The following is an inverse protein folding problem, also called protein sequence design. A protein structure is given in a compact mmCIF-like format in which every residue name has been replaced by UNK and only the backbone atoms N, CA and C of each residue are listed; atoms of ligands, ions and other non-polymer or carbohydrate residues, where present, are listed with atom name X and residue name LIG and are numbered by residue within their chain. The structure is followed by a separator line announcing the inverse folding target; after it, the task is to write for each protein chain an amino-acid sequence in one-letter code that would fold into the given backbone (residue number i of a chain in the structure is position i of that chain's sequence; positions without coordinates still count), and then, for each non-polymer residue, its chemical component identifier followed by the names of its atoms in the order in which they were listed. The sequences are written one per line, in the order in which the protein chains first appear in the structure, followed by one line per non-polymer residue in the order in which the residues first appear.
data_IF_192836276126
#
_entry.id   IF_192836276126
#
_cell.length_a   1.000
_cell.length_b   1.000
_cell.length_c   1.000
_cell.angle_alpha   90.00
_cell.angle_beta   90.00
_cell.angle_gamma   90.00
#
_symmetry.space_group_name_H-M   'P 1'
#
loop_
_entity.id
_entity.type
_entity.pdbx_description
1 polymer ?
#
# COMPACT_ATOMS: atom_id res chain seq x y z
N UNK A 1 -17.08 57.49 2.02
CA UNK A 1 -15.77 56.37 2.12
C UNK A 1 -16.55 55.28 2.52
N UNK A 2 -17.17 53.99 1.85
CA UNK A 2 -17.98 52.73 2.33
C UNK A 2 -17.02 51.72 2.23
N UNK A 3 -16.71 51.29 3.18
CA UNK A 3 -16.05 50.33 3.51
C UNK A 3 -16.52 48.99 2.91
N UNK A 4 -16.39 48.03 1.58
CA UNK A 4 -16.68 46.82 1.37
C UNK A 4 -16.36 46.11 2.33
N UNK A 5 -17.01 45.17 3.03
CA UNK A 5 -17.51 44.23 3.15
C UNK A 5 -16.62 42.80 2.38
N UNK A 6 -15.46 42.00 2.29
CA UNK A 6 -15.39 40.98 1.67
C UNK A 6 -16.39 39.49 1.84
N UNK A 7 -16.99 38.54 1.54
CA UNK A 7 -17.56 37.80 1.46
C UNK A 7 -16.68 36.61 2.01
N UNK A 8 -16.99 36.19 3.64
CA UNK A 8 -16.61 34.93 3.97
C UNK A 8 -16.91 34.01 3.20
N UNK A 9 -16.47 33.33 2.32
CA UNK A 9 -16.45 31.92 1.62
C UNK A 9 -17.12 30.68 2.97
N UNK A 10 -18.06 30.89 3.26
CA UNK A 10 -18.69 29.75 4.21
C UNK A 10 -18.81 28.12 2.89
N UNK A 11 -17.63 27.81 3.49
CA UNK A 11 -16.90 26.00 2.69
C UNK A 11 -18.61 25.55 3.69
N UNK A 12 -19.31 25.11 2.55
CA UNK A 12 -19.98 24.01 3.13
C UNK A 12 -19.68 22.51 2.96
N UNK A 13 -19.70 22.08 4.07
CA UNK A 13 -19.29 20.82 4.82
C UNK A 13 -20.39 20.34 4.05
N UNK A 14 -19.81 19.71 3.30
CA UNK A 14 -20.91 18.66 2.11
C UNK A 14 -20.64 17.53 2.92
N UNK A 15 -21.09 17.01 3.71
CA UNK A 15 -21.01 15.21 3.80
C UNK A 15 -20.81 14.30 2.36
N UNK A 16 -19.60 13.69 2.49
CA UNK A 16 -19.60 12.80 1.60
C UNK A 16 -20.73 11.71 0.83
N UNK A 17 -21.42 12.08 -0.16
CA UNK A 17 -22.33 11.31 -0.92
C UNK A 17 -21.93 10.12 -0.58
N UNK A 18 -22.17 8.81 0.54
CA UNK A 18 -22.12 7.44 0.25
C UNK A 18 -21.46 6.85 -0.80
N UNK A 19 -22.42 7.59 -1.56
CA UNK A 19 -22.25 6.58 -3.35
C UNK A 19 -20.78 7.21 -4.20
N UNK A 20 -20.00 8.06 -3.49
CA UNK A 20 -18.64 8.16 -4.05
C UNK A 20 -17.64 7.37 -3.15
N UNK A 21 -17.90 7.05 -1.64
CA UNK A 21 -16.90 6.23 -1.39
C UNK A 21 -16.74 4.90 -1.83
N UNK A 22 -18.38 4.57 -2.11
CA UNK A 22 -18.23 2.96 -2.50
C UNK A 22 -18.06 2.92 -4.39
N UNK A 23 -18.01 4.01 -4.62
CA UNK A 23 -17.50 3.87 -5.98
C UNK A 23 -16.08 3.83 -6.35
N UNK A 24 -15.38 4.62 -5.40
CA UNK A 24 -14.19 4.84 -5.12
C UNK A 24 -13.50 3.40 -4.78
N UNK A 25 -14.26 2.28 -3.98
CA UNK A 25 -14.01 1.03 -3.59
C UNK A 25 -14.21 0.24 -4.99
N UNK A 26 -15.02 0.20 -5.75
CA UNK A 26 -15.10 -0.99 -7.07
C UNK A 26 -14.26 -0.29 -8.01
N UNK A 27 -13.67 0.83 -7.77
CA UNK A 27 -12.70 1.21 -8.63
C UNK A 27 -11.36 0.56 -8.55
N UNK A 28 -11.18 0.58 -7.40
CA UNK A 28 -9.69 -0.18 -6.51
C UNK A 28 -9.93 -1.20 -6.99
N UNK A 29 -10.86 -1.77 -6.91
CA UNK A 29 -10.77 -3.54 -7.06
C UNK A 29 -10.73 -3.99 -8.29
N UNK A 30 -11.57 -2.98 -9.26
CA UNK A 30 -11.67 -3.25 -10.76
C UNK A 30 -10.13 -3.21 -11.52
N UNK A 31 -9.01 -2.00 -10.79
CA UNK A 31 -8.29 -1.89 -11.32
C UNK A 31 -6.94 -3.06 -10.46
N UNK A 32 -7.19 -3.43 -9.56
CA UNK A 32 -6.71 -4.57 -9.45
C UNK A 32 -6.42 -6.01 -10.18
N UNK A 33 -7.90 -6.26 -10.95
CA UNK A 33 -7.96 -7.02 -11.99
C UNK A 33 -7.55 -6.60 -13.54
N UNK A 34 -7.26 -5.32 -13.84
CA UNK A 34 -6.72 -4.52 -14.77
C UNK A 34 -5.34 -4.54 -15.10
N UNK A 35 -4.65 -4.95 -13.60
CA UNK A 35 -3.12 -4.77 -13.32
C UNK A 35 -2.78 -6.19 -13.29
N UNK A 36 -3.51 -7.57 -12.96
CA UNK A 36 -3.51 -8.44 -13.42
C UNK A 36 -3.36 -8.73 -14.72
N UNK A 37 -4.46 -8.39 -15.73
CA UNK A 37 -4.29 -8.44 -16.99
C UNK A 37 -3.18 -7.95 -17.94
N UNK A 38 -2.66 -6.64 -17.22
CA UNK A 38 -1.97 -6.08 -17.75
C UNK A 38 -0.26 -6.76 -17.17
N UNK A 39 -0.03 -7.42 -15.99
CA UNK A 39 1.28 -8.64 -15.65
C UNK A 39 0.99 -9.79 -16.53
N UNK A 40 -0.52 -10.19 -16.87
CA UNK A 40 -0.39 -10.96 -17.61
C UNK A 40 0.38 -10.64 -19.50
N UNK A 41 0.05 -9.92 -19.55
CA UNK A 41 0.09 -9.30 -21.05
C UNK A 41 1.89 -8.79 -21.54
N UNK A 42 2.41 -8.72 -20.08
CA UNK A 42 3.39 -7.94 -20.22
C UNK A 42 4.50 -9.74 -19.79
N UNK A 43 4.20 -10.70 -18.86
CA UNK A 43 4.94 -11.95 -18.78
C UNK A 43 4.44 -12.82 -20.21
N UNK A 44 3.54 -12.86 -20.74
CA UNK A 44 3.29 -13.03 -22.03
C UNK A 44 4.24 -12.56 -22.84
N UNK A 45 4.70 -11.07 -23.54
CA UNK A 45 5.59 -10.61 -24.06
C UNK A 45 6.90 -11.40 -23.67
N UNK A 46 7.40 -10.95 -22.53
CA UNK A 46 8.46 -12.04 -22.06
C UNK A 46 8.96 -13.02 -21.97
N UNK A 47 8.13 -13.59 -22.98
CA UNK A 47 8.00 -15.57 -23.30
C UNK A 47 7.42 -16.37 -22.36
N UNK A 48 6.61 -15.86 -21.64
CA UNK A 48 5.14 -16.46 -20.75
C UNK A 48 5.89 -16.79 -19.60
N UNK A 49 5.17 -17.56 -18.32
CA UNK A 49 5.49 -17.68 -17.27
C UNK A 49 5.80 -19.21 -16.53
N UNK A 50 5.94 -20.11 -17.97
CA UNK A 50 6.46 -20.80 -17.34
C UNK A 50 7.56 -21.29 -16.67
N UNK A 51 7.87 -21.90 -15.68
CA UNK A 51 7.37 -23.47 -15.70
C UNK A 51 6.11 -23.01 -15.03
N UNK A 52 5.23 -21.71 -14.29
CA UNK A 52 4.15 -21.77 -13.76
C UNK A 52 2.95 -21.76 -14.68
N UNK A 53 1.77 -22.85 -14.48
CA UNK A 53 0.60 -22.45 -14.77
C UNK A 53 -0.13 -21.33 -15.01
N UNK A 54 -1.06 -21.12 -15.84
CA UNK A 54 -1.58 -19.80 -15.26
C UNK A 54 -2.59 -19.43 -14.05
N UNK A 55 -2.81 -20.53 -14.05
CA UNK A 55 -3.99 -20.19 -12.24
C UNK A 55 -3.13 -20.43 -11.03
N UNK A 56 -1.37 -21.07 -11.33
CA UNK A 56 -0.55 -21.07 -10.32
C UNK A 56 0.00 -19.51 -10.53
N UNK A 57 0.11 -18.91 -11.50
CA UNK A 57 0.23 -17.01 -11.58
C UNK A 57 -0.40 -16.29 -10.97
N UNK A 58 -2.12 -16.33 -11.26
CA UNK A 58 -3.23 -16.05 -10.82
C UNK A 58 -3.34 -15.89 -9.37
N UNK A 59 -3.03 -17.28 -8.48
CA UNK A 59 -2.69 -17.07 -6.83
C UNK A 59 -1.60 -16.63 -6.32
N UNK A 60 -0.38 -16.58 -7.34
CA UNK A 60 0.78 -15.93 -6.58
C UNK A 60 0.63 -14.58 -6.62
N UNK A 61 0.11 -13.74 -7.68
CA UNK A 61 -0.42 -12.85 -7.58
C UNK A 61 -1.46 -12.13 -6.83
N UNK A 62 -2.68 -13.00 -6.49
CA UNK A 62 -3.47 -12.68 -5.24
C UNK A 62 -2.89 -13.09 -3.88
N UNK A 63 -1.74 -13.92 -3.95
CA UNK A 63 -1.10 -13.94 -2.53
C UNK A 63 -0.47 -11.98 -2.24
N UNK A 64 0.76 -11.56 -3.17
CA UNK A 64 0.84 -10.37 -2.93
C UNK A 64 0.06 -9.33 -3.34
N UNK A 65 -1.13 -9.34 -3.98
CA UNK A 65 -1.77 -8.35 -4.13
C UNK A 65 -2.86 -8.06 -2.28
N UNK A 66 -2.90 -9.57 -1.99
CA UNK A 66 -3.69 -9.45 -0.46
C UNK A 66 -2.49 -8.91 0.40
N UNK A 67 -1.67 -9.10 0.27
CA UNK A 67 -1.02 -8.70 1.35
C UNK A 67 -0.25 -7.39 1.23
N UNK A 68 -0.23 -6.64 -0.27
CA UNK A 68 -0.32 -5.35 -0.48
C UNK A 68 -1.65 -4.42 -0.03
N UNK A 69 -2.56 -5.25 0.01
CA UNK A 69 -4.05 -4.68 0.78
C UNK A 69 -3.58 -4.57 1.98
N UNK A 70 -3.67 -6.00 2.57
CA UNK A 70 -3.57 -5.66 3.85
C UNK A 70 -2.66 -4.34 4.77
N UNK A 71 -1.63 -4.40 3.78
CA UNK A 71 -0.56 -3.05 4.55
C UNK A 71 -1.23 -1.72 4.02
N UNK A 72 -2.09 -1.50 3.26
CA UNK A 72 -2.44 -0.24 2.38
C UNK A 72 -3.40 0.51 3.18
N UNK A 73 -3.82 -0.60 4.38
CA UNK A 73 -5.10 -0.04 5.16
C UNK A 73 -4.26 0.87 5.98
N UNK A 74 -2.94 0.73 6.03
CA UNK A 74 -2.78 1.62 7.12
C UNK A 74 -1.53 2.37 6.45
N UNK A 75 -0.75 1.62 5.54
CA UNK A 75 0.35 2.39 4.89
C UNK A 75 0.06 3.74 4.30
N UNK A 76 -0.84 4.29 3.95
CA UNK A 76 -1.27 5.55 3.53
C UNK A 76 -0.88 6.72 4.63
N UNK A 77 -1.46 6.29 5.95
CA UNK A 77 -0.80 7.67 6.78
C UNK A 77 1.23 7.23 7.26
N UNK A 78 1.19 5.78 6.52
CA UNK A 78 2.56 5.96 6.94
C UNK A 78 3.36 6.77 5.80
N UNK A 79 3.30 6.63 4.46
CA UNK A 79 3.28 7.58 3.37
C UNK A 79 3.39 9.03 3.54
N UNK A 80 2.47 9.58 4.84
CA UNK A 80 2.05 11.56 4.84
C UNK A 80 2.94 11.37 5.70
N UNK A 81 3.77 10.83 6.45
CA UNK A 81 4.63 11.42 7.32
C UNK A 81 5.72 12.44 6.91
N UNK A 82 6.45 12.03 5.59
CA UNK A 82 7.16 13.07 4.88
C UNK A 82 6.12 14.25 4.44
N UNK A 83 5.44 14.39 4.24
CA UNK A 83 4.65 15.09 3.65
C UNK A 83 4.13 16.27 4.63
N UNK A 84 3.81 15.78 6.05
CA UNK A 84 3.68 16.22 7.11
C UNK A 84 4.99 17.12 7.59
N UNK A 85 5.77 16.40 7.71
CA UNK A 85 7.18 17.42 8.13
C UNK A 85 7.53 18.85 7.55
N UNK A 86 7.19 18.50 5.84
CA UNK A 86 7.62 19.16 4.90
C UNK A 86 6.91 20.27 5.20
N UNK A 87 5.48 19.99 5.76
CA UNK A 87 4.39 21.03 4.98
C UNK A 87 4.12 22.14 6.37
N UNK A 88 4.22 21.51 7.60
CA UNK A 88 4.83 22.35 9.16
C UNK A 88 6.02 23.05 8.76
N UNK A 89 5.48 24.59 9.00
CA UNK A 89 6.17 25.80 9.43
C UNK A 89 7.12 25.84 10.13
N UNK A 90 7.29 24.37 11.01
CA UNK A 90 8.21 24.53 12.41
C UNK A 90 9.25 23.38 12.28
N UNK A 91 9.06 22.53 11.67
CA UNK A 91 9.56 21.16 11.41
C UNK A 91 9.31 20.20 12.65
N UNK A 92 7.50 20.21 12.78
CA UNK A 92 6.99 19.29 13.69
C UNK A 92 7.59 18.40 14.10
N UNK A 93 7.99 17.56 15.01
CA UNK A 93 9.23 16.27 15.54
C UNK A 93 7.56 15.41 15.09
N UNK A 94 7.80 14.87 13.61
CA UNK A 94 6.95 13.96 13.13
C UNK A 94 7.42 12.84 14.01
N UNK A 95 5.40 12.09 14.43
CA UNK A 95 5.58 10.43 14.97
C UNK A 95 5.00 9.39 14.41
N UNK A 96 5.51 8.39 14.67
CA UNK A 96 4.64 7.24 14.17
C UNK A 96 4.13 6.93 15.42
N UNK A 97 2.49 7.91 15.00
CA UNK A 97 1.60 7.86 16.00
C UNK A 97 0.45 6.82 15.99
N UNK A 98 -0.07 5.99 16.67
CA UNK A 98 -1.06 4.71 16.49
C UNK A 98 -2.26 5.39 16.07
N UNK A 99 -2.70 6.66 16.67
CA UNK A 99 -4.42 7.28 16.46
C UNK A 99 -4.12 7.56 15.32
N UNK A 100 -2.81 7.94 14.29
CA UNK A 100 -2.94 8.76 13.08
C UNK A 100 -2.88 7.21 12.75
N UNK A 101 -2.23 6.15 12.43
CA UNK A 101 -1.80 5.19 11.50
C UNK A 101 -3.24 4.32 11.69
N UNK A 102 -3.64 4.15 12.30
CA UNK A 102 -4.80 3.28 12.84
C UNK A 102 -6.04 3.57 11.66
N UNK A 103 -6.09 4.69 11.33
CA UNK A 103 -6.86 4.92 10.60
C UNK A 103 -7.34 4.69 8.96
N UNK A 104 -8.20 3.71 9.12
CA UNK A 104 -8.27 2.74 8.00
C UNK A 104 -8.55 3.12 6.55
N UNK A 105 -7.78 2.69 5.19
CA UNK A 105 -7.55 3.37 4.26
C UNK A 105 -8.67 1.95 3.69
N UNK A 106 -9.83 2.08 3.32
CA UNK A 106 -10.45 1.83 2.46
C UNK A 106 -10.17 1.08 1.48
N UNK A 107 -9.83 1.62 0.58
CA UNK A 107 -9.06 1.56 -1.00
C UNK A 107 -7.78 0.15 -0.82
N UNK A 108 -7.19 -0.46 0.66
CA UNK A 108 -6.02 -1.20 0.70
C UNK A 108 -7.52 -2.60 1.12
N UNK A 109 -8.28 -2.36 1.43
CA UNK A 109 -9.23 -3.27 2.08
C UNK A 109 -10.23 -4.08 0.77
N UNK A 110 -9.99 -3.21 -0.69
CA UNK A 110 -10.75 -3.57 -1.49
C UNK A 110 -9.64 -4.27 -2.58
N UNK A 111 -8.30 -3.97 -2.62
CA UNK A 111 -7.49 -4.68 -2.96
C UNK A 111 -7.34 -5.72 -2.33
N UNK A 112 -7.20 -5.71 -0.85
CA UNK A 112 -6.94 -7.48 -0.18
C UNK A 112 -8.08 -7.72 -0.72
N UNK A 113 -9.83 -8.05 -1.05
CA UNK A 113 -10.32 -8.46 -1.78
C UNK A 113 -10.14 -9.08 -2.72
N UNK A 114 -9.83 -8.18 -3.45
CA UNK A 114 -9.59 -8.42 -5.15
C UNK A 114 -8.17 -9.83 -5.14
N UNK A 115 -7.37 -9.37 -4.34
CA UNK A 115 -6.33 -10.82 -3.98
C UNK A 115 -6.62 -11.85 -3.38
N UNK A 116 -7.22 -12.05 -2.64
CA UNK A 116 -8.66 -12.96 -2.24
C UNK A 116 -9.18 -13.57 -3.28
N UNK A 117 -9.96 -12.95 -4.05
CA UNK A 117 -10.73 -13.35 -5.42
C UNK A 117 -10.15 -14.23 -6.11
N UNK A 118 -8.69 -13.82 -6.26
CA UNK A 118 -7.40 -14.32 -6.85
C UNK A 118 -7.61 -15.92 -6.69
N UNK A 119 -7.12 -15.86 -5.26
CA UNK A 119 -6.48 -16.96 -4.65
C UNK A 119 -7.35 -17.90 -4.53
N UNK A 120 -8.63 -17.36 -4.31
CA UNK A 120 -9.76 -18.35 -4.82
C UNK A 120 -10.61 -19.00 -5.62
N UNK A 121 -10.14 -17.75 -6.89
CA UNK A 121 -9.88 -18.68 -8.08
C UNK A 121 -8.76 -19.90 -8.58
N UNK A 122 -8.00 -19.81 -7.90
CA UNK A 122 -6.79 -20.61 -8.21
C UNK A 122 -7.08 -21.83 -7.08
N UNK A 123 -7.55 -21.51 -6.22
CA UNK A 123 -8.02 -22.72 -5.07
C UNK A 123 -9.04 -23.56 -5.63
N UNK A 124 -9.99 -22.97 -6.54
CA UNK A 124 -11.13 -23.19 -7.05
C UNK A 124 -10.87 -24.45 -8.29
N UNK A 125 -9.54 -24.28 -8.87
CA UNK A 125 -9.00 -24.84 -10.33
C UNK A 125 -8.14 -26.05 -9.54
N UNK A 126 -7.24 -25.38 -8.74
CA UNK A 126 -5.87 -26.75 -8.08
C UNK A 126 -6.36 -27.21 -7.09
N UNK A 127 -7.89 -27.11 -6.15
CA UNK A 127 -8.45 -27.82 -4.57
C UNK A 127 -7.31 -26.96 -3.96
N UNK A 128 -7.51 -27.05 -2.56
CA UNK A 128 -7.60 -26.95 -1.63
C UNK A 128 -6.85 -27.90 -0.87
N UNK A 129 -5.71 -27.59 0.09
CA UNK A 129 -5.68 -28.96 0.82
C UNK A 129 -5.42 -28.32 2.46
N UNK A 130 -4.49 -29.68 3.26
CA UNK A 130 -4.24 -28.62 4.97
C UNK A 130 -3.20 -27.37 4.77
N UNK A 131 -2.01 -27.96 4.26
CA UNK A 131 -1.13 -26.75 3.76
C UNK A 131 -1.89 -25.83 3.74
N UNK A 132 -2.43 -25.30 2.67
CA UNK A 132 -2.78 -23.88 2.38
C UNK A 132 -3.77 -23.08 3.68
N UNK A 133 -3.93 -23.85 5.10
CA UNK A 133 -3.92 -22.48 6.08
C UNK A 133 -2.95 -21.79 6.35
N UNK A 134 -1.66 -22.97 5.86
CA UNK A 134 -0.22 -21.27 5.80
C UNK A 134 -0.13 -20.38 4.99
N UNK A 135 -1.48 -20.17 4.29
CA UNK A 135 -1.53 -18.92 3.27
C UNK A 135 -1.91 -17.82 3.91
N UNK A 136 -2.83 -17.83 5.26
CA UNK A 136 -3.32 -16.84 6.44
C UNK A 136 -1.86 -15.93 6.75
N UNK A 137 -0.43 -16.48 7.77
CA UNK A 137 0.14 -16.34 8.47
C UNK A 137 1.09 -15.70 7.54
N UNK A 138 1.75 -16.20 6.38
CA UNK A 138 2.35 -16.12 5.15
C UNK A 138 2.02 -14.90 4.16
N UNK A 139 0.47 -14.44 4.15
CA UNK A 139 -0.60 -13.19 3.54
C UNK A 139 -0.12 -11.96 4.58
N UNK A 140 -0.08 -12.41 6.06
CA UNK A 140 -0.28 -11.79 7.24
C UNK A 140 1.47 -10.91 7.08
N UNK A 141 2.36 -12.01 7.15
CA UNK A 141 3.84 -11.86 7.41
C UNK A 141 4.27 -10.57 6.13
N UNK A 142 3.49 -11.61 5.06
CA UNK A 142 4.42 -10.62 3.46
C UNK A 142 3.33 -8.74 3.66
N UNK A 143 2.40 -8.68 4.52
CA UNK A 143 1.16 -7.59 4.16
C UNK A 143 2.38 -6.73 5.57
N UNK A 144 2.97 -7.08 7.00
CA UNK A 144 3.74 -6.90 7.69
C UNK A 144 5.16 -6.44 7.25
N UNK A 145 5.59 -6.82 6.46
CA UNK A 145 7.08 -6.69 5.97
C UNK A 145 6.94 -5.61 4.56
N UNK A 146 5.34 -5.58 3.87
CA UNK A 146 5.45 -4.70 3.18
C UNK A 146 5.18 -2.97 4.10
N UNK A 147 4.52 -3.11 5.35
CA UNK A 147 3.89 -2.12 5.92
C UNK A 147 5.57 -1.89 7.23
N UNK A 148 6.56 -2.65 6.95
CA UNK A 148 7.80 -1.95 7.70
C UNK A 148 8.85 -1.68 6.62
N UNK A 149 8.61 -2.05 5.83
CA UNK A 149 9.37 -1.54 4.33
C UNK A 149 8.96 0.18 4.35
N UNK A 150 7.62 0.25 4.27
CA UNK A 150 6.87 1.77 3.85
C UNK A 150 7.04 2.35 5.55
N UNK A 151 7.74 2.00 6.64
CA UNK A 151 7.79 2.89 7.80
C UNK A 151 9.11 3.15 7.54
N UNK A 152 10.41 1.91 7.26
CA UNK A 152 11.36 2.61 7.13
C UNK A 152 11.88 3.36 6.19
N UNK A 153 11.22 3.86 4.49
CA UNK A 153 11.53 4.24 3.71
C UNK A 153 10.83 5.79 3.99
N UNK A 154 9.45 5.81 4.91
CA UNK A 154 9.07 7.24 5.62
C UNK A 154 9.83 7.75 6.02
N UNK A 155 10.77 6.57 7.46
CA UNK A 155 11.36 7.77 8.37
C UNK A 155 12.86 8.06 7.31
N UNK A 156 13.41 7.52 6.63
CA UNK A 156 14.51 7.89 5.37
C UNK A 156 13.59 9.73 4.66
N UNK A 157 12.64 9.62 4.35
CA UNK A 157 11.99 10.87 3.77
C UNK A 157 11.60 11.43 4.81
N UNK A 158 11.13 11.40 6.13
CA UNK A 158 10.94 12.64 7.34
C UNK A 158 12.45 12.67 7.43
N UNK A 159 13.61 12.12 7.14
CA UNK A 159 14.85 12.63 7.41
C UNK A 159 15.59 13.94 6.65
N UNK A 160 14.99 13.59 5.67
CA UNK A 160 14.97 14.15 4.05
C UNK A 160 13.89 14.92 3.04
N UNK A 161 12.97 15.55 3.34
CA UNK A 161 11.65 15.51 3.26
C UNK A 161 11.61 16.63 1.61
N UNK A 162 12.75 17.02 1.41
CA UNK A 162 13.13 17.86 0.60
C UNK A 162 13.38 17.19 -0.30
N UNK A 163 14.41 15.97 -0.29
CA UNK A 163 14.18 14.80 -1.46
C UNK A 163 13.36 14.24 -2.08
N UNK A 164 12.38 13.64 -1.28
CA UNK A 164 11.30 12.78 -0.82
C UNK A 164 10.18 13.18 -1.06
N UNK A 165 9.77 14.40 -0.74
CA UNK A 165 8.45 14.86 -1.00
C UNK A 165 8.51 15.98 -2.51
N UNK A 166 7.83 15.68 -3.25
CA UNK A 166 7.19 16.66 -4.72
C UNK A 166 6.15 16.95 -4.67
N UNK A 167 5.62 17.98 -5.38
CA UNK A 167 4.11 18.52 -5.85
C UNK A 167 4.12 18.94 -6.98
N UNK A 168 3.28 18.36 -7.99
CA UNK A 168 3.29 18.57 -9.31
C UNK A 168 1.85 19.59 -9.12
N UNK A 169 2.71 20.59 -10.31
CA UNK A 169 1.82 21.83 -10.49
C UNK A 169 1.66 21.90 -12.00
N UNK A 170 0.16 21.54 -12.42
CA UNK A 170 -0.04 21.40 -13.87
C UNK A 170 -0.77 22.68 -13.88
N UNK A 171 -0.45 23.32 -15.06
CA UNK A 171 -0.73 24.87 -15.74
C UNK A 171 -0.94 24.02 -17.06
N UNK A 172 -2.20 24.68 -16.88
CA UNK A 172 -3.28 24.74 -18.50
C UNK A 172 -3.82 25.05 -18.97
N UNK A 173 -3.40 26.23 -19.78
CA UNK A 173 -4.84 27.14 -20.48
C UNK A 173 -5.24 27.96 -19.49
N UNK A 174 -4.32 28.76 -18.83
CA UNK A 174 -4.37 29.65 -17.79
C UNK A 174 -4.85 29.64 -16.32
N UNK A 175 -5.01 27.84 -16.14
CA UNK A 175 -5.44 27.32 -14.76
C UNK A 175 -4.18 26.56 -14.34
N UNK A 176 -3.93 26.89 -13.02
CA UNK A 176 -2.79 26.34 -12.27
C UNK A 176 -3.66 25.03 -11.23
N UNK A 177 -3.19 24.12 -11.78
CA UNK A 177 -3.97 22.61 -10.74
C UNK A 177 -2.55 22.22 -9.90
N UNK A 178 -2.93 22.33 -8.52
CA UNK A 178 -1.62 21.46 -7.91
C UNK A 178 -2.07 20.55 -7.26
N UNK A 179 -1.18 19.70 -7.47
CA UNK A 179 -1.72 18.25 -7.27
C UNK A 179 -1.45 17.95 -5.60
N UNK A 180 -2.04 17.30 -4.67
CA UNK A 180 -1.50 16.62 -3.56
C UNK A 180 0.07 16.59 -3.65
N UNK A 181 0.74 16.92 -2.83
CA UNK A 181 1.80 16.17 -2.25
C UNK A 181 2.54 14.74 -2.49
N UNK A 182 3.51 14.32 -3.01
CA UNK A 182 3.48 12.64 -3.25
C UNK A 182 5.46 12.26 -2.73
N UNK A 183 4.74 11.38 -1.84
CA UNK A 183 6.26 11.13 -1.65
C UNK A 183 6.95 10.06 -3.11
N UNK A 184 8.11 10.19 -2.90
CA UNK A 184 8.76 9.63 -4.32
C UNK A 184 9.27 8.32 -3.65
N UNK A 185 9.67 8.03 -2.80
CA UNK A 185 9.76 7.04 -1.87
C UNK A 185 8.29 5.47 -2.13
N UNK A 186 7.42 6.61 -1.67
CA UNK A 186 6.12 5.60 -1.45
C UNK A 186 5.67 5.24 -2.89
N UNK A 187 5.78 6.59 -3.83
CA UNK A 187 5.45 6.11 -5.12
C UNK A 187 6.34 4.93 -5.75
N UNK A 188 7.70 5.00 -5.59
CA UNK A 188 8.64 4.27 -6.01
C UNK A 188 8.45 2.50 -5.21
N UNK A 189 8.19 2.84 -4.18
CA UNK A 189 7.95 1.35 -3.46
C UNK A 189 6.44 0.28 -3.75
N UNK A 190 5.42 1.30 -4.19
CA UNK A 190 4.18 1.07 -5.16
C UNK A 190 4.25 0.48 -6.25
N UNK A 191 5.09 1.05 -6.92
CA UNK A 191 5.58 0.61 -8.70
C UNK A 191 6.02 -0.75 -8.23
N UNK A 192 7.34 -0.70 -7.42
CA UNK A 192 8.32 -1.94 -7.75
C UNK A 192 6.73 -2.88 -7.01
N UNK A 193 6.12 -2.79 -5.72
CA UNK A 193 4.90 -4.02 -5.95
C UNK A 193 3.97 -4.31 -6.97
N UNK A 194 3.76 -3.18 -7.77
CA UNK A 194 2.90 -3.80 -8.71
C UNK A 194 3.64 -4.53 -9.77
N UNK A 195 4.73 -4.47 -9.73
CA UNK A 195 5.72 -5.16 -10.90
C UNK A 195 6.23 -6.09 -10.39
N UNK A 196 6.26 -6.82 -8.68
CA UNK A 196 7.33 -7.42 -8.39
C UNK A 196 7.25 -8.75 -8.90
N UNK A 197 5.59 -9.02 -9.14
CA UNK A 197 4.96 -10.43 -9.18
C UNK A 197 5.55 -11.24 -10.74
N UNK A 198 5.96 -10.46 -11.55
CA UNK A 198 7.07 -10.52 -13.06
C UNK A 198 8.59 -11.26 -12.80
N UNK A 199 9.29 -10.47 -11.84
CA UNK A 199 10.49 -11.04 -11.36
C UNK A 199 10.33 -12.32 -10.24
N UNK A 200 9.49 -12.24 -9.58
CA UNK A 200 9.20 -13.44 -8.33
C UNK A 200 8.92 -14.49 -8.99
N UNK A 201 7.63 -14.48 -9.99
CA UNK A 201 7.52 -15.94 -10.81
C UNK A 201 9.01 -16.44 -11.68
N UNK A 202 9.38 -15.68 -12.22
CA UNK A 202 10.70 -16.18 -13.38
C UNK A 202 11.87 -16.45 -12.37
N UNK A 203 12.08 -15.69 -11.11
CA UNK A 203 13.05 -16.16 -9.78
C UNK A 203 12.69 -17.52 -9.22
N UNK A 204 11.48 -17.39 -8.64
CA UNK A 204 11.16 -18.80 -7.86
C UNK A 204 10.18 -19.85 -8.81
N UNK A 205 10.72 -20.88 -8.58
CA UNK A 205 9.77 -21.98 -8.55
C UNK A 205 8.84 -22.78 -8.16
N UNK A 206 7.34 -22.40 -9.17
CA UNK A 206 6.54 -22.82 -8.26
C UNK A 206 6.34 -23.79 -6.77
N UNK A 207 6.95 -24.36 -6.86
CA UNK A 207 6.91 -25.26 -5.84
C UNK A 207 7.33 -24.20 -4.29
N UNK A 208 7.52 -23.01 -4.57
CA UNK A 208 8.09 -22.69 -3.55
C UNK A 208 6.22 -21.97 -2.73
N UNK A 209 5.00 -22.21 -3.62
CA UNK A 209 3.82 -21.39 -3.40
C UNK A 209 2.59 -22.25 -3.59
N UNK A 210 3.22 -23.38 -4.22
CA UNK A 210 2.09 -24.71 -4.54
C UNK A 210 2.86 -25.77 -4.61
N UNK A 211 1.87 -26.70 -3.21
CA UNK A 211 2.46 -27.44 -3.40
C UNK A 211 1.19 -28.67 -2.63
N UNK A 212 0.52 -29.64 -2.89
CA UNK A 212 0.27 -29.64 -4.44
C UNK A 212 -0.61 -28.80 -4.43
N UNK A 213 -1.69 -28.16 -3.75
CA UNK A 213 -2.73 -26.99 -3.80
C UNK A 213 -1.49 -26.16 -3.38
N UNK A 214 -2.27 -24.56 -3.44
CA UNK A 214 -1.66 -23.38 -3.27
C UNK A 214 -1.44 -23.42 -1.92
N UNK A 215 -0.18 -23.04 -1.20
CA UNK A 215 0.46 -23.00 -0.54
C UNK A 215 1.77 -23.13 -0.32
N UNK A 216 2.48 -21.81 0.66
CA UNK A 216 3.62 -21.53 1.04
C UNK A 216 4.69 -22.46 0.83
N UNK A 217 5.92 -22.95 0.52
CA UNK A 217 6.58 -23.52 0.70
C UNK A 217 6.94 -23.20 2.67
N UNK A 218 7.73 -24.27 3.46
CA UNK A 218 7.98 -23.88 4.38
C UNK A 218 9.01 -23.10 4.95
N UNK A 219 9.86 -22.84 3.91
CA UNK A 219 11.21 -22.54 3.58
C UNK A 219 10.64 -21.08 3.26
N UNK A 220 9.91 -20.39 2.33
CA UNK A 220 9.20 -19.18 1.93
C UNK A 220 8.63 -18.55 3.10
N UNK A 221 7.36 -19.46 3.61
CA UNK A 221 7.05 -19.04 4.99
C UNK A 221 8.00 -18.90 5.97
N UNK A 222 9.30 -19.19 6.31
CA UNK A 222 10.13 -19.08 7.54
C UNK A 222 11.03 -17.88 7.30
N UNK A 223 11.36 -17.87 6.01
CA UNK A 223 12.17 -16.25 5.16
C UNK A 223 11.35 -15.67 5.25
N UNK A 224 10.14 -15.47 5.10
CA UNK A 224 9.24 -14.09 5.20
C UNK A 224 9.19 -13.64 6.43
N UNK A 225 8.74 -14.86 7.47
CA UNK A 225 8.61 -14.78 9.18
C UNK A 225 9.73 -13.98 9.44
N UNK A 226 10.80 -14.39 9.02
CA UNK A 226 12.44 -13.98 10.05
C UNK A 226 12.70 -12.82 8.95
N UNK A 227 12.30 -12.21 8.15
CA UNK A 227 12.03 -10.88 7.06
C UNK A 227 11.32 -9.56 8.24
N UNK A 228 9.83 -10.19 8.68
CA UNK A 228 9.04 -9.31 8.60
C UNK A 228 9.84 -9.10 10.46
N UNK A 229 10.25 -10.18 11.02
CA UNK A 229 10.66 -10.05 12.61
C UNK A 229 11.82 -8.93 12.57
N UNK A 230 13.01 -8.93 11.58
CA UNK A 230 14.13 -8.28 11.21
C UNK A 230 13.68 -6.89 10.99
N UNK A 231 12.51 -6.67 9.82
CA UNK A 231 12.37 -5.80 9.52
C UNK A 231 11.56 -4.70 10.61
N UNK A 232 10.87 -5.58 11.48
CA UNK A 232 10.09 -5.01 12.76
C UNK A 232 11.25 -4.60 13.85
N UNK A 233 12.47 -5.47 13.87
CA UNK A 233 13.52 -4.91 14.74
C UNK A 233 13.62 -3.24 14.72
N UNK A 234 14.02 -3.60 12.87
CA UNK A 234 14.92 -2.19 12.52
C UNK A 234 13.86 -1.35 12.39
N UNK A 235 12.67 -1.00 12.60
CA UNK A 235 11.63 -0.11 12.45
C UNK A 235 11.55 0.17 13.86
N UNK A 236 11.48 -0.39 14.87
CA UNK A 236 11.59 -0.29 16.37
C UNK A 236 12.67 0.72 16.34
N UNK A 237 13.88 0.25 15.75
CA UNK A 237 15.23 0.89 16.43
C UNK A 237 15.30 2.25 15.93
N UNK A 238 14.49 2.29 14.79
CA UNK A 238 14.69 3.75 13.92
C UNK A 238 13.55 4.86 14.17
N UNK A 239 12.62 4.08 14.72
CA UNK A 239 11.62 4.94 15.49
C UNK A 239 11.41 5.06 16.96
N UNK A 240 12.31 4.54 18.11
CA UNK A 240 11.91 4.28 19.10
C UNK A 240 12.06 5.21 20.11
N UNK A 241 12.51 6.44 19.58
CA UNK A 241 12.82 7.61 20.10
C UNK A 241 11.02 9.02 20.21
N UNK A 242 10.59 8.58 18.57
CA UNK A 242 9.48 8.52 17.88
C UNK A 242 8.43 7.84 17.76
N UNK A 243 7.96 6.93 18.48
CA UNK A 243 6.98 6.10 18.69
C UNK A 243 5.69 6.56 19.44
N UNK A 244 4.70 6.81 19.34
CA UNK A 244 3.58 7.48 20.68
C UNK A 244 2.50 6.82 20.33
N UNK A 245 1.61 7.46 21.03
CA UNK A 245 0.43 6.67 21.13
C UNK A 245 -1.06 7.32 20.21
N UNK A 246 -0.49 9.33 20.67
CA UNK A 246 -1.34 10.11 19.99
C UNK A 246 -0.54 10.43 19.42
N UNK A 247 -0.51 11.11 17.68
CA UNK A 247 0.00 12.17 16.91
C UNK A 247 -0.18 13.49 17.49
N UNK A 248 0.85 14.55 17.50
CA UNK A 248 0.92 16.02 17.29
C UNK A 248 -0.70 16.65 16.47
N UNK A 249 -1.26 17.81 17.06
CA UNK A 249 -2.75 17.76 16.58
C UNK A 249 -3.00 18.27 15.20
N UNK A 250 -1.64 18.65 14.09
CA UNK A 250 -1.56 19.04 13.41
C UNK A 250 -1.40 17.88 12.20
N UNK A 251 -0.56 16.79 12.54
CA UNK A 251 -0.33 15.37 12.03
C UNK A 251 -1.76 14.61 12.14
N UNK A 252 -2.60 14.91 13.28
CA UNK A 252 -3.68 13.93 13.68
C UNK A 252 -4.88 14.54 12.53
N UNK A 253 -5.25 15.64 12.32
CA UNK A 253 -5.89 16.32 11.65
C UNK A 253 -5.63 15.97 10.18
N UNK A 254 -4.39 15.98 9.85
CA UNK A 254 -3.80 15.77 8.39
C UNK A 254 -4.43 14.55 7.92
N UNK A 255 -4.51 13.27 8.98
CA UNK A 255 -4.94 12.14 9.14
C UNK A 255 -6.14 12.10 8.35
N UNK A 256 -6.99 12.90 9.46
CA UNK A 256 -8.49 12.21 9.41
C UNK A 256 -9.30 13.10 8.29
N UNK A 257 -8.73 14.23 7.93
CA UNK A 257 -8.71 15.04 6.09
C UNK A 257 -8.64 14.11 4.85
N UNK A 258 -7.83 12.78 5.55
CA UNK A 258 -7.67 12.07 4.46
C UNK A 258 -7.72 10.61 4.62
N UNK A 259 -8.52 9.97 5.59
CA UNK A 259 -8.79 8.79 5.51
C UNK A 259 -10.20 8.46 5.24
#
# INVERSE_FOLDING_TARGET
MTGRATPQHRRDRTKPRAGRAFRGLILVFLFSFLNLVGVILTATALGGFAPWTRWQFVGAFGVLEAASGLANVISPNVWRLPIAELATSARIDVKLAASALLLPHWGGLARFAAGIACIGAAAWEGGLGPASIALVPFVAALGWSILAISALLARAGVARPDLDVFQLVVRWGGRENEMPPVSLSAATFQFALSIVTLPAVKLLPPSALYRPAPAPSLLALFLVLALSAVLGGLVYVLWSDRIQWQAPREQQREAEENA
#
